data_IF_322430345920
#
_entry.id   IF_322430345920
#
_cell.length_a   1.000
_cell.length_b   1.000
_cell.length_c   1.000
_cell.angle_alpha   90.00
_cell.angle_beta   90.00
_cell.angle_gamma   90.00
#
_symmetry.space_group_name_H-M   'P 1'
#
loop_
_entity.id
_entity.type
_entity.pdbx_description
1 polymer ?
#
# COMPACT_ATOMS: atom_id res chain seq x y z
N UNK A 1 -6.29 17.54 -18.07
CA UNK A 1 -4.91 16.96 -17.59
C UNK A 1 -5.68 16.20 -16.28
N UNK A 2 -5.69 15.01 -16.23
CA UNK A 2 -5.43 13.88 -15.37
C UNK A 2 -4.53 13.31 -14.98
N UNK A 3 -4.17 13.40 -13.01
CA UNK A 3 -3.38 12.24 -12.53
C UNK A 3 -4.32 11.23 -11.81
N UNK A 4 -4.20 10.30 -11.71
CA UNK A 4 -5.05 9.33 -10.56
C UNK A 4 -3.73 8.35 -10.13
N UNK A 5 -3.95 8.27 -8.99
CA UNK A 5 -3.40 7.32 -8.22
C UNK A 5 -4.46 6.47 -7.79
N UNK A 6 -3.85 5.08 -7.80
CA UNK A 6 -5.00 4.07 -7.71
C UNK A 6 -3.58 2.32 -7.07
N UNK A 7 -4.83 1.66 -5.75
CA UNK A 7 -3.85 1.04 -5.17
C UNK A 7 -4.35 -0.35 -6.41
N UNK A 8 -3.04 -0.80 -6.98
CA UNK A 8 -3.11 -1.51 -7.58
C UNK A 8 -3.59 -3.20 -7.20
N UNK A 9 -4.58 -4.07 -7.84
CA UNK A 9 -4.48 -5.64 -6.93
C UNK A 9 -3.66 -6.52 -7.65
N UNK A 10 -2.51 -5.99 -8.98
CA UNK A 10 -1.40 -6.62 -8.58
C UNK A 10 -0.68 -6.24 -7.49
N UNK A 11 0.53 -7.06 -7.35
CA UNK A 11 1.06 -7.27 -6.08
C UNK A 11 0.61 -6.84 -4.78
N UNK A 12 -0.59 -6.53 -4.64
CA UNK A 12 -1.08 -6.38 -2.83
C UNK A 12 -2.12 -7.75 -2.59
N UNK A 13 -1.60 -9.39 -3.18
CA UNK A 13 -2.05 -10.46 -2.66
C UNK A 13 -2.41 -10.66 -1.30
N UNK A 14 -0.95 -10.36 -1.03
CA UNK A 14 -1.43 -10.74 1.10
C UNK A 14 -2.26 -9.61 1.31
N UNK A 15 -2.42 -8.41 1.21
CA UNK A 15 -3.01 -7.30 1.61
C UNK A 15 -4.46 -7.36 1.36
N UNK A 16 -4.80 -8.02 0.28
CA UNK A 16 -6.34 -8.50 -0.33
C UNK A 16 -6.98 -9.79 0.75
N UNK A 17 -5.71 -10.89 0.65
CA UNK A 17 -5.84 -11.94 1.64
C UNK A 17 -6.17 -11.63 2.83
N UNK A 18 -5.43 -10.91 3.68
CA UNK A 18 -5.18 -10.84 5.18
C UNK A 18 -5.99 -9.27 5.69
N UNK A 19 -5.49 -8.27 4.98
CA UNK A 19 -6.60 -7.28 5.41
C UNK A 19 -7.15 -6.88 5.33
N UNK A 20 -7.57 -7.19 4.18
CA UNK A 20 -9.10 -6.77 3.67
C UNK A 20 -10.33 -7.60 4.43
N UNK A 21 -9.99 -9.14 4.32
CA UNK A 21 -11.19 -9.42 6.05
C UNK A 21 -10.91 -8.95 7.05
N UNK A 22 -9.71 -8.81 7.40
CA UNK A 22 -9.56 -7.77 8.99
C UNK A 22 -10.10 -6.54 9.06
N UNK A 23 -10.11 -5.82 8.12
CA UNK A 23 -10.90 -4.33 7.69
C UNK A 23 -12.89 -4.76 8.06
N UNK A 24 -13.07 -5.61 7.40
CA UNK A 24 -14.42 -5.98 7.47
C UNK A 24 -15.04 -6.12 8.93
N UNK A 25 -14.15 -6.56 9.97
CA UNK A 25 -14.33 -6.53 11.27
C UNK A 25 -13.70 -5.06 11.83
N UNK A 26 -12.84 -4.80 11.61
CA UNK A 26 -11.84 -3.86 13.07
C UNK A 26 -12.63 -2.63 12.37
N UNK A 27 -13.17 -2.36 10.98
CA UNK A 27 -14.02 -1.03 10.74
C UNK A 27 -14.87 -0.89 11.74
N UNK A 28 -15.57 -1.47 12.06
CA UNK A 28 -16.74 -1.69 13.07
C UNK A 28 -16.39 -1.85 14.49
N UNK A 29 -15.29 -1.70 15.04
CA UNK A 29 -14.48 -1.52 16.42
C UNK A 29 -14.52 -0.24 16.73
N UNK A 30 -14.74 0.43 18.18
CA UNK A 30 -14.22 1.25 18.39
C UNK A 30 -12.58 1.87 18.00
N UNK A 31 -12.64 3.29 17.66
CA UNK A 31 -11.35 3.86 17.07
C UNK A 31 -10.10 3.82 17.95
N UNK A 32 -10.49 3.77 19.75
CA UNK A 32 -9.08 3.17 20.23
C UNK A 32 -8.82 1.84 20.51
N UNK A 33 -9.68 0.85 20.03
CA UNK A 33 -9.89 -0.67 20.32
C UNK A 33 -8.72 -1.02 18.58
N UNK A 34 -9.38 -0.11 17.84
CA UNK A 34 -8.27 0.13 16.42
C UNK A 34 -7.08 0.67 16.34
N UNK A 35 -6.91 1.70 16.52
CA UNK A 35 -5.87 1.86 17.55
C UNK A 35 -4.67 0.94 18.23
N UNK A 36 -5.16 0.34 18.99
CA UNK A 36 -4.39 -0.46 19.51
C UNK A 36 -3.99 -1.67 18.56
N UNK A 37 -4.64 -2.17 18.34
CA UNK A 37 -4.61 -3.38 17.51
C UNK A 37 -3.62 -2.67 16.26
N UNK A 38 -3.82 -1.14 15.37
CA UNK A 38 -2.65 -0.95 14.47
C UNK A 38 -1.52 -0.94 15.60
N UNK A 39 -1.18 -0.31 16.66
CA UNK A 39 0.25 -0.49 17.39
C UNK A 39 0.45 -1.63 17.35
N UNK A 40 -0.35 -2.80 17.62
CA UNK A 40 0.15 -4.32 17.66
C UNK A 40 0.57 -4.88 16.53
N UNK A 41 -0.10 -4.27 15.16
CA UNK A 41 1.06 -4.61 14.18
C UNK A 41 1.67 -3.83 13.61
N UNK A 42 2.03 -2.34 13.96
CA UNK A 42 3.00 -1.52 13.70
C UNK A 42 3.97 -2.00 14.37
N UNK A 43 4.79 -2.62 16.34
CA UNK A 43 5.38 -2.70 16.71
C UNK A 43 6.68 -3.78 15.69
N UNK A 44 6.05 -5.09 15.27
CA UNK A 44 7.16 -5.74 14.65
C UNK A 44 6.89 -5.42 13.39
N UNK A 45 6.33 -4.09 12.62
CA UNK A 45 6.75 -4.01 11.00
C UNK A 45 7.57 -3.07 11.44
N UNK A 46 7.78 -1.63 12.61
CA UNK A 46 8.74 -1.10 12.81
C UNK A 46 10.08 -1.55 13.06
N UNK A 47 10.39 -2.66 14.14
CA UNK A 47 11.58 -3.48 14.18
C UNK A 47 12.03 -3.87 13.23
N UNK A 48 11.04 -4.30 11.91
CA UNK A 48 11.50 -5.19 10.34
C UNK A 48 12.09 -4.22 9.72
N UNK A 49 11.32 -3.25 9.90
CA UNK A 49 11.74 -1.87 9.31
C UNK A 49 13.63 -1.34 9.56
N UNK A 50 13.47 -1.17 10.69
CA UNK A 50 14.87 -0.72 11.27
C UNK A 50 16.11 -1.87 11.41
N UNK A 51 15.28 -3.51 11.61
CA UNK A 51 16.40 -4.65 11.80
C UNK A 51 16.82 -4.86 10.48
N UNK A 52 15.66 -4.97 9.33
CA UNK A 52 15.51 -5.82 8.14
C UNK A 52 15.97 -5.14 6.86
N UNK A 53 15.35 -4.14 6.61
CA UNK A 53 14.77 -2.92 5.63
C UNK A 53 15.88 -2.08 5.28
N UNK A 54 16.41 -1.03 6.97
CA UNK A 54 17.42 -0.47 6.68
C UNK A 54 18.74 -0.72 6.39
N UNK A 55 19.39 -2.01 6.83
CA UNK A 55 20.45 -2.62 6.38
C UNK A 55 20.40 -3.07 5.03
N UNK A 56 19.32 -3.59 4.49
CA UNK A 56 19.19 -4.49 3.36
C UNK A 56 19.38 -2.82 2.15
N UNK A 57 19.03 -1.68 2.44
CA UNK A 57 19.31 -0.94 1.40
C UNK A 57 20.84 -0.55 0.89
N UNK A 58 21.75 -1.07 2.15
CA UNK A 58 22.96 -0.80 1.71
C UNK A 58 23.61 -2.64 1.40
N UNK A 59 22.94 -3.45 1.16
CA UNK A 59 23.17 -5.11 0.42
C UNK A 59 22.04 -5.39 -0.61
N UNK A 60 22.18 -5.23 -1.95
CA UNK A 60 21.23 -5.45 -3.01
C UNK A 60 21.07 -6.85 -2.47
N UNK A 61 21.58 -7.90 -2.42
CA UNK A 61 21.64 -9.33 -2.44
C UNK A 61 20.94 -9.63 -1.32
N UNK A 62 20.67 -9.00 -0.04
CA UNK A 62 19.66 -9.31 0.95
C UNK A 62 18.05 -8.59 0.70
N UNK A 63 18.51 -7.01 -0.35
CA UNK A 63 17.17 -6.45 -0.65
C UNK A 63 16.25 -7.02 -0.82
N UNK A 64 17.14 -8.51 -2.28
CA UNK A 64 15.93 -8.87 -3.27
C UNK A 64 15.72 -10.06 -2.41
N UNK A 65 15.59 -10.52 -1.36
CA UNK A 65 14.82 -11.41 -0.71
C UNK A 65 14.09 -10.99 0.32
N UNK A 66 13.90 -10.06 0.21
CA UNK A 66 12.97 -9.19 1.16
C UNK A 66 11.53 -9.05 0.47
N UNK A 67 10.14 -9.37 0.89
CA UNK A 67 9.06 -9.16 0.78
C UNK A 67 9.21 -7.92 0.51
N UNK A 68 7.79 -7.61 -0.32
CA UNK A 68 7.46 -5.96 -0.59
C UNK A 68 8.50 -5.29 -0.34
N UNK A 69 9.29 -5.38 -0.76
CA UNK A 69 10.85 -4.33 -0.49
C UNK A 69 10.83 -2.96 -1.36
N UNK A 70 10.19 -2.91 -2.12
CA UNK A 70 10.60 -1.41 -3.13
C UNK A 70 9.13 -0.65 -1.99
N UNK A 71 8.08 -0.93 -1.29
CA UNK A 71 7.39 -0.30 -0.78
C UNK A 71 7.91 0.12 0.97
N UNK A 72 8.38 -1.25 1.33
CA UNK A 72 8.06 -1.38 2.59
C UNK A 72 9.97 -0.46 3.04
N UNK A 73 11.12 -0.59 2.06
CA UNK A 73 12.37 0.09 2.26
C UNK A 73 12.00 1.88 2.11
N UNK A 74 10.77 2.15 1.59
CA UNK A 74 10.61 3.60 1.37
C UNK A 74 9.68 4.11 3.24
N UNK A 75 9.54 3.41 3.91
CA UNK A 75 8.93 3.14 5.38
C UNK A 75 9.71 3.23 6.24
N UNK A 76 11.39 2.87 5.90
CA UNK A 76 12.58 2.94 6.57
C UNK A 76 12.44 4.23 7.47
N UNK A 77 12.72 5.17 6.33
CA UNK A 77 13.12 6.85 7.15
C UNK A 77 11.52 7.38 8.51
N UNK A 78 10.34 6.60 8.11
CA UNK A 78 9.32 7.00 8.83
C UNK A 78 9.27 6.70 10.31
N UNK A 79 9.22 7.54 11.56
CA UNK A 79 8.96 7.43 12.96
C UNK A 79 7.94 6.20 13.11
N UNK A 80 7.92 5.73 14.41
CA UNK A 80 7.08 5.01 14.47
C UNK A 80 5.34 5.65 14.48
N UNK A 81 5.09 6.60 14.93
CA UNK A 81 3.75 7.04 14.57
C UNK A 81 3.44 7.01 13.40
N UNK A 82 3.96 7.63 12.14
CA UNK A 82 3.88 7.59 10.81
C UNK A 82 3.61 5.99 10.53
N UNK A 83 4.42 5.12 10.69
CA UNK A 83 4.21 3.76 10.11
C UNK A 83 2.49 3.37 10.85
N UNK A 84 2.71 3.92 11.88
CA UNK A 84 1.38 3.68 12.77
C UNK A 84 -0.21 4.57 12.47
N UNK A 85 0.07 5.22 11.98
CA UNK A 85 -0.98 6.10 10.69
C UNK A 85 -1.26 5.38 9.50
N UNK A 86 0.00 4.65 9.45
CA UNK A 86 -0.54 3.59 8.17
C UNK A 86 -1.04 2.36 8.32
N UNK A 87 -0.93 1.83 9.42
CA UNK A 87 -1.45 0.06 9.95
C UNK A 87 -2.72 0.89 10.32
N UNK A 88 -2.99 2.07 10.92
CA UNK A 88 -4.26 2.22 11.36
C UNK A 88 -5.08 2.62 10.43
N UNK A 89 -5.34 2.90 9.29
CA UNK A 89 -5.53 3.62 8.16
C UNK A 89 -5.85 2.14 7.45
N UNK A 90 -4.91 1.43 7.28
CA UNK A 90 -5.04 0.04 6.72
C UNK A 90 -6.48 -1.02 7.81
N UNK A 91 -6.64 -0.49 8.98
CA UNK A 91 -7.44 -1.20 9.63
C UNK A 91 -8.70 -0.55 9.86
N UNK A 92 -8.85 0.50 9.91
CA UNK A 92 -10.29 1.49 9.78
C UNK A 92 -10.71 1.69 9.15
N UNK A 93 -9.97 2.10 7.39
CA UNK A 93 -11.02 1.87 6.22
C UNK A 93 -12.05 0.99 5.87
N UNK A 94 -13.26 0.80 5.87
CA UNK A 94 -14.53 -0.07 5.41
C UNK A 94 -14.15 -0.91 4.27
N UNK A 95 -13.74 -0.10 3.21
CA UNK A 95 -13.55 -0.46 1.92
C UNK A 95 -12.21 0.06 1.20
N UNK A 96 -11.48 -0.73 0.55
CA UNK A 96 -10.13 -0.17 -0.65
C UNK A 96 -10.43 -0.86 -1.54
N UNK A 97 -10.46 -0.16 -2.80
CA UNK A 97 -10.42 -0.56 -3.95
C UNK A 97 -9.23 -0.94 -4.64
N UNK A 98 -8.91 -1.80 -5.01
CA UNK A 98 -7.77 -2.39 -5.73
C UNK A 98 -8.27 -2.80 -6.87
N UNK A 99 -7.49 -1.74 -8.20
CA UNK A 99 -8.13 -1.81 -9.31
C UNK A 99 -6.80 -2.70 -10.30
N UNK A 100 -7.36 -3.92 -10.91
CA UNK A 100 -6.46 -4.85 -11.83
C UNK A 100 -6.16 -3.08 -12.93
N UNK A 101 -4.87 -3.56 -13.31
CA UNK A 101 -4.69 -2.75 -14.37
C UNK A 101 -5.41 -2.53 -15.95
N UNK A 102 -6.18 -3.49 -16.14
CA UNK A 102 -7.27 -3.29 -17.34
C UNK A 102 -8.41 -2.49 -16.96
N UNK A 103 -8.54 -2.28 -15.66
CA UNK A 103 -9.56 -1.34 -14.90
C UNK A 103 -9.46 0.11 -15.21
N UNK A 104 -8.08 0.18 -14.28
CA UNK A 104 -7.93 1.48 -14.68
C UNK A 104 -7.60 2.12 -16.69
N UNK A 105 -7.28 1.29 -17.41
CA UNK A 105 -7.16 1.28 -18.95
C UNK A 105 -8.37 1.95 -19.19
N UNK A 106 -9.80 0.67 -19.07
CA UNK A 106 -10.90 1.21 -19.33
C UNK A 106 -11.70 2.28 -18.98
N UNK A 107 -11.14 2.67 -17.86
CA UNK A 107 -11.82 3.39 -16.62
C UNK A 107 -11.02 4.86 -17.84
N UNK A 108 -9.89 4.92 -18.43
CA UNK A 108 -9.56 6.58 -19.36
C UNK A 108 -10.04 6.48 -20.66
N UNK A 109 -10.56 5.19 -20.91
CA UNK A 109 -10.97 4.70 -22.50
C UNK A 109 -12.26 5.32 -22.67
N UNK A 110 -13.51 5.03 -21.38
CA UNK A 110 -14.46 5.15 -21.03
C UNK A 110 -15.11 6.64 -21.46
N UNK A 111 -13.92 6.89 -20.08
CA UNK A 111 -13.92 8.56 -20.04
C UNK A 111 -13.96 9.68 -21.01
N UNK A 112 -13.23 8.93 -22.33
CA UNK A 112 -13.14 10.30 -23.36
C UNK A 112 -11.20 10.71 -23.34
N UNK A 113 -10.77 10.09 -22.37
CA UNK A 113 -9.41 10.71 -22.35
C UNK A 113 -8.08 9.88 -23.00
N UNK A 114 -8.01 10.52 -23.47
CA UNK A 114 -5.92 9.59 -23.50
C UNK A 114 -5.23 8.83 -22.96
N UNK A 115 -4.83 8.06 -22.05
CA UNK A 115 -4.56 7.79 -21.35
C UNK A 115 -2.74 7.72 -22.13
N UNK A 116 -2.14 8.59 -21.28
CA UNK A 116 -0.54 8.81 -21.91
C UNK A 116 0.51 8.26 -20.92
N UNK A 117 0.08 7.83 -19.80
CA UNK A 117 1.20 6.86 -19.47
C UNK A 117 0.68 6.07 -18.00
N UNK A 118 0.87 4.42 -17.95
CA UNK A 118 0.65 3.92 -16.45
C UNK A 118 1.43 3.62 -16.05
N UNK A 119 1.83 3.84 -14.88
CA UNK A 119 2.98 3.26 -14.19
C UNK A 119 3.19 2.51 -12.62
N UNK A 120 3.47 1.61 -12.26
CA UNK A 120 3.71 0.08 -11.75
C UNK A 120 4.34 0.99 -10.77
N UNK A 121 4.20 1.70 -9.50
CA UNK A 121 4.65 2.07 -8.62
C UNK A 121 4.93 1.37 -7.16
N UNK A 122 5.80 0.90 -7.00
CA UNK A 122 6.09 0.55 -5.41
C UNK A 122 5.67 -1.24 -5.95
N UNK A 123 5.64 -1.68 -7.36
CA UNK A 123 4.97 -2.89 -7.18
C UNK A 123 3.48 -2.91 -6.43
N UNK A 124 2.80 -1.97 -6.04
CA UNK A 124 1.74 -2.10 -5.56
C UNK A 124 0.57 -1.03 -5.90
N UNK A 125 0.77 0.01 -6.43
CA UNK A 125 0.33 1.12 -6.94
C UNK A 125 -0.07 1.15 -8.31
N UNK A 126 -0.50 2.15 -9.35
CA UNK A 126 -0.83 2.77 -10.29
C UNK A 126 -0.92 4.19 -10.45
N UNK A 127 0.04 4.91 -11.11
CA UNK A 127 0.58 6.46 -10.98
C UNK A 127 -0.12 6.05 -12.59
N UNK A 128 -1.25 6.65 -13.17
CA UNK A 128 -1.58 7.02 -13.96
C UNK A 128 -1.87 8.59 -14.71
N UNK A 129 -1.98 8.86 -15.96
CA UNK A 129 -1.77 10.07 -16.37
C UNK A 129 -2.41 9.65 -17.84
N UNK A 130 -3.52 11.05 -17.90
CA UNK A 130 -3.74 11.42 -19.32
C UNK A 130 -4.36 13.08 -19.87
N UNK A 131 -5.04 12.97 -20.89
CA UNK A 131 -5.59 14.28 -21.40
C UNK A 131 -6.81 14.28 -22.25
N UNK A 132 -7.33 15.07 -22.72
CA UNK A 132 -8.40 15.12 -23.35
C UNK A 132 -7.16 15.21 -24.82
#
# INVERSE_FOLDING_TARGET
MLVAWCYAREGNGWVLALIDPARRVTSRLPLRVVSGLAAAATLPLWVALRGLYAPAQRRPRLRRLLPYESYLSDLVPFPFREVHSIAFDQLLAPVAHYMPRAEVERCFAESGLRLASLRWHHANSWAAHGYL
#
